data_IF_579876867153
#
_entry.id   IF_579876867153
#
_cell.length_a   1.000
_cell.length_b   1.000
_cell.length_c   1.000
_cell.angle_alpha   90.00
_cell.angle_beta   90.00
_cell.angle_gamma   90.00
#
_symmetry.space_group_name_H-M   'P 1'
#
loop_
_entity.id
_entity.type
_entity.pdbx_description
1 polymer ?
#
# COMPACT_ATOMS: atom_id res chain seq x y z
N UNK A 1 -20.89 -4.41 -16.31
CA UNK A 1 -19.83 -4.79 -15.15
C UNK A 1 -18.46 -3.69 -14.76
N UNK A 2 -18.34 -3.51 -13.36
CA UNK A 2 -18.57 -2.60 -12.75
C UNK A 2 -16.84 -2.61 -12.19
N UNK A 3 -16.05 -3.93 -12.24
CA UNK A 3 -15.11 -4.05 -10.90
C UNK A 3 -13.97 -4.08 -10.95
N UNK A 4 -13.31 -3.14 -11.92
CA UNK A 4 -11.92 -2.46 -11.95
C UNK A 4 -12.16 -0.89 -11.21
N UNK A 5 -13.89 -0.34 -11.51
CA UNK A 5 -13.68 0.66 -11.35
C UNK A 5 -13.92 0.72 -9.70
N UNK A 6 -14.78 -0.48 -9.17
CA UNK A 6 -14.88 -0.29 -7.55
C UNK A 6 -13.43 -0.78 -7.25
N UNK A 7 -12.90 -1.71 -7.25
CA UNK A 7 -11.22 -1.86 -6.68
C UNK A 7 -10.53 -1.35 -6.80
N UNK A 8 -10.65 0.08 -7.78
CA UNK A 8 -9.50 0.95 -7.71
C UNK A 8 -10.10 2.45 -6.64
N UNK A 9 -11.03 2.24 -6.82
CA UNK A 9 -11.62 3.41 -5.65
C UNK A 9 -11.62 2.61 -3.95
N UNK A 10 -11.46 1.34 -4.00
CA UNK A 10 -11.27 0.57 -2.32
C UNK A 10 -9.46 0.90 -2.52
N UNK A 11 -8.42 1.12 -3.53
CA UNK A 11 -6.94 1.23 -3.07
C UNK A 11 -6.84 2.37 -2.99
N UNK A 12 -7.78 3.54 -3.39
CA UNK A 12 -7.80 5.25 -3.14
C UNK A 12 -8.28 5.23 -2.16
N UNK A 13 -9.40 4.38 -1.80
CA UNK A 13 -9.54 4.93 -0.34
C UNK A 13 -8.20 4.29 0.71
N UNK A 14 -7.85 3.23 0.69
CA UNK A 14 -7.04 2.73 1.17
C UNK A 14 -5.62 3.42 1.37
N UNK A 15 -4.89 4.42 -0.02
CA UNK A 15 -3.97 5.32 0.00
C UNK A 15 -4.18 6.41 1.00
N UNK A 16 -5.26 6.87 0.86
CA UNK A 16 -6.03 8.02 1.19
C UNK A 16 -5.82 8.00 2.81
N UNK A 17 -6.59 6.55 3.41
CA UNK A 17 -6.59 6.30 4.89
C UNK A 17 -5.36 6.45 5.39
N UNK A 18 -3.92 5.93 4.82
CA UNK A 18 -2.77 5.75 5.06
C UNK A 18 -2.04 6.97 5.16
N UNK A 19 -2.45 7.65 4.04
CA UNK A 19 -1.61 8.91 3.93
C UNK A 19 -2.05 9.86 5.08
N UNK A 20 -3.31 10.24 5.54
CA UNK A 20 -3.81 10.92 6.77
C UNK A 20 -3.53 10.09 8.02
N UNK A 21 -2.81 9.00 7.85
CA UNK A 21 -1.98 8.55 8.87
C UNK A 21 -0.88 9.25 9.30
N UNK A 22 0.17 9.31 8.39
CA UNK A 22 1.32 9.58 7.48
C UNK A 22 1.12 11.06 8.32
N UNK A 23 0.39 11.89 7.71
CA UNK A 23 0.24 13.26 7.81
C UNK A 23 0.64 13.34 9.50
N UNK A 24 -0.08 12.91 10.18
CA UNK A 24 -0.09 12.83 11.94
C UNK A 24 0.79 12.04 12.64
N UNK A 25 2.16 12.08 12.30
CA UNK A 25 3.12 11.25 12.90
C UNK A 25 4.60 12.38 12.36
N UNK A 26 5.12 12.26 13.24
CA UNK A 26 6.58 13.52 13.52
C UNK A 26 7.88 12.30 12.69
N UNK A 27 8.75 12.53 11.90
CA UNK A 27 9.88 11.88 11.59
C UNK A 27 10.79 10.85 12.56
N UNK A 28 10.71 11.34 13.70
CA UNK A 28 10.94 10.21 15.05
C UNK A 28 10.13 9.18 15.35
N UNK A 29 8.61 8.91 14.92
CA UNK A 29 7.65 8.18 15.28
C UNK A 29 7.58 7.77 13.94
N UNK A 30 7.84 7.86 12.54
CA UNK A 30 7.66 7.25 11.58
C UNK A 30 8.84 6.16 11.40
N UNK A 31 10.09 6.40 11.82
CA UNK A 31 10.89 5.61 11.63
C UNK A 31 11.39 4.55 13.15
N UNK A 32 10.66 4.80 14.03
CA UNK A 32 10.47 4.26 15.60
C UNK A 32 10.12 2.64 15.17
N UNK A 33 10.65 1.66 15.86
CA UNK A 33 10.48 0.68 15.74
C UNK A 33 9.42 0.27 16.88
N UNK A 34 8.52 -0.78 16.16
CA UNK A 34 7.54 -1.53 17.33
C UNK A 34 7.98 -3.14 16.91
N UNK A 35 9.23 -3.45 17.82
CA UNK A 35 9.49 -4.92 17.30
C UNK A 35 10.36 -4.70 16.05
N UNK A 36 10.29 -5.30 15.32
CA UNK A 36 11.05 -5.48 13.57
C UNK A 36 10.68 -4.43 12.88
N UNK A 37 9.76 -3.83 13.25
CA UNK A 37 8.59 -2.83 11.80
C UNK A 37 8.23 -1.93 12.71
N UNK A 38 8.58 -0.98 11.60
CA UNK A 38 7.96 0.86 11.88
C UNK A 38 7.16 0.99 10.53
N UNK A 39 6.29 2.45 10.77
CA UNK A 39 6.02 3.09 9.73
C UNK A 39 6.51 2.98 8.28
N UNK A 40 7.92 3.79 8.46
CA UNK A 40 9.00 3.44 7.33
C UNK A 40 8.84 2.08 6.66
N UNK A 41 9.24 1.17 7.58
CA UNK A 41 9.20 -0.37 6.49
C UNK A 41 7.89 -0.78 5.83
N UNK A 42 6.55 -0.09 6.65
CA UNK A 42 5.31 -0.23 5.80
C UNK A 42 5.52 0.38 3.99
N UNK A 43 5.47 1.65 4.56
CA UNK A 43 5.72 2.55 3.39
C UNK A 43 6.39 2.10 2.12
N UNK A 44 7.83 1.66 2.63
CA UNK A 44 8.69 1.35 1.49
C UNK A 44 8.16 -0.06 1.06
N UNK A 45 7.61 -1.35 1.78
CA UNK A 45 7.09 -2.48 1.29
C UNK A 45 6.11 -2.17 0.55
N UNK A 46 4.97 -1.34 0.76
CA UNK A 46 4.28 -1.64 0.24
C UNK A 46 4.28 -0.60 -1.01
N UNK A 47 4.98 0.18 -1.20
CA UNK A 47 5.75 1.15 -2.15
C UNK A 47 6.46 0.22 -3.17
N UNK A 48 7.18 -0.36 -2.52
CA UNK A 48 7.62 -1.27 -3.88
C UNK A 48 6.67 -2.63 -4.09
N UNK A 49 6.17 -3.25 -3.21
CA UNK A 49 5.28 -4.29 -3.69
C UNK A 49 4.55 -3.77 -4.73
N UNK A 50 3.98 -2.51 -4.47
CA UNK A 50 3.05 -2.20 -5.70
C UNK A 50 3.81 -2.00 -6.90
N UNK A 51 4.64 -1.54 -6.86
CA UNK A 51 5.97 -1.09 -7.94
C UNK A 51 5.62 -2.23 -9.01
N UNK A 52 6.03 -3.37 -7.88
CA UNK A 52 6.83 -4.51 -8.71
C UNK A 52 5.43 -5.21 -9.39
N UNK A 53 4.64 -5.52 -8.53
CA UNK A 53 3.53 -6.39 -8.63
C UNK A 53 3.14 -6.12 -10.36
N UNK A 54 2.75 -4.16 -10.25
CA UNK A 54 1.94 -3.56 -11.14
C UNK A 54 2.53 -3.09 -12.21
N UNK A 55 4.26 -3.23 -12.41
CA UNK A 55 5.32 -2.70 -13.96
C UNK A 55 4.69 -4.18 -14.25
N UNK A 56 4.68 -3.92 -15.97
CA UNK A 56 4.28 -5.03 -16.95
C UNK A 56 3.29 -6.04 -16.30
N UNK A 57 2.29 -5.55 -15.83
CA UNK A 57 1.49 -6.32 -15.30
C UNK A 57 1.02 -7.58 -15.93
N UNK A 58 0.68 -7.77 -16.95
CA UNK A 58 -0.10 -8.92 -18.07
C UNK A 58 1.63 -9.36 -18.79
N UNK A 59 2.60 -8.94 -18.63
CA UNK A 59 3.08 -9.16 -19.83
C UNK A 59 4.42 -10.02 -19.07
N UNK A 60 4.51 -9.70 -17.72
CA UNK A 60 6.23 -10.31 -17.12
C UNK A 60 5.41 -11.06 -15.42
N UNK A 61 6.62 -11.44 -14.75
CA UNK A 61 6.26 -11.69 -13.63
C UNK A 61 5.84 -10.59 -12.36
N UNK A 62 5.30 -10.38 -11.43
CA UNK A 62 4.79 -9.48 -10.60
C UNK A 62 6.09 -9.66 -9.49
N UNK A 63 7.17 -10.04 -9.39
CA UNK A 63 8.22 -10.45 -9.04
C UNK A 63 9.50 -9.70 -9.54
N UNK A 64 9.79 -8.54 -9.58
CA UNK A 64 10.69 -8.23 -10.89
C UNK A 64 12.27 -8.57 -9.70
N UNK A 65 12.97 -8.52 -10.86
CA UNK A 65 14.64 -8.98 -10.10
C UNK A 65 15.16 -7.50 -9.54
N UNK A 66 14.57 -6.82 -9.70
CA UNK A 66 15.19 -5.57 -9.06
C UNK A 66 14.71 -5.19 -7.73
N UNK A 67 13.71 -5.85 -7.47
CA UNK A 67 13.08 -5.48 -6.24
C UNK A 67 13.63 -6.46 -4.96
N UNK A 68 14.03 -5.66 -3.97
CA UNK A 68 14.70 -6.63 -3.25
C UNK A 68 14.19 -6.32 -1.51
N UNK A 69 12.83 -7.44 -1.76
CA UNK A 69 12.28 -7.42 -0.76
C UNK A 69 13.12 -7.57 0.64
N UNK A 70 14.16 -8.27 1.20
CA UNK A 70 14.68 -8.05 2.10
C UNK A 70 15.39 -7.16 2.61
N UNK A 71 16.00 -6.61 1.83
CA UNK A 71 16.02 -4.70 2.16
C UNK A 71 15.18 -3.96 1.96
N UNK A 72 13.66 -4.35 2.01
CA UNK A 72 12.51 -3.32 2.86
C UNK A 72 12.78 -3.11 4.02
N UNK A 73 13.75 -4.30 4.86
CA UNK A 73 13.81 -3.55 6.35
C UNK A 73 15.30 -2.83 6.99
N UNK A 74 15.69 -2.59 5.76
CA UNK A 74 16.86 -1.69 6.35
C UNK A 74 16.75 -0.38 5.68
N UNK A 75 17.16 0.78 6.63
CA UNK A 75 16.67 1.95 6.15
C UNK A 75 18.13 2.70 7.14
N UNK A 76 18.90 2.17 7.25
CA UNK A 76 20.39 3.00 7.59
C UNK A 76 20.39 3.97 6.88
N UNK A 77 20.39 5.67 7.11
CA UNK A 77 20.58 6.60 6.22
C UNK A 77 19.62 6.80 5.55
N UNK A 78 18.23 6.07 5.55
CA UNK A 78 17.38 6.75 4.73
C UNK A 78 16.49 7.88 4.94
N UNK A 79 16.18 8.78 4.01
CA UNK A 79 15.25 10.24 4.25
C UNK A 79 13.86 9.78 4.20
N UNK A 80 13.04 10.27 4.83
CA UNK A 80 11.36 9.91 4.73
C UNK A 80 10.96 10.54 3.19
N UNK A 81 11.56 11.75 3.05
CA UNK A 81 11.56 11.69 1.60
C UNK A 81 11.08 10.74 0.61
N UNK A 82 12.44 10.17 0.88
CA UNK A 82 13.30 8.96 -0.31
C UNK A 82 12.02 7.76 0.06
N UNK A 83 11.62 7.71 1.05
CA UNK A 83 10.77 6.49 1.47
C UNK A 83 9.21 7.06 0.48
N UNK A 84 9.02 8.10 0.80
CA UNK A 84 7.43 8.26 0.60
C UNK A 84 7.64 8.56 -1.50
N UNK A 85 8.72 9.00 -1.65
CA UNK A 85 9.02 8.74 -3.06
C UNK A 85 8.48 7.60 -3.41
N UNK A 86 9.46 6.46 -3.17
CA UNK A 86 9.19 4.93 -3.51
C UNK A 86 7.21 4.37 -3.37
N UNK A 87 7.24 5.31 -2.01
CA UNK A 87 5.66 5.17 -1.94
C UNK A 87 4.45 5.84 -3.02
N UNK A 88 4.78 6.61 -3.45
CA UNK A 88 4.00 7.36 -4.62
C UNK A 88 4.46 6.81 -5.76
N UNK A 89 5.79 6.50 -6.09
CA UNK A 89 5.99 5.55 -7.26
C UNK A 89 4.95 4.21 -7.57
N UNK A 90 4.95 3.26 -6.27
CA UNK A 90 4.29 1.87 -6.17
C UNK A 90 2.97 2.35 -6.85
N UNK A 91 2.36 4.01 -5.97
CA UNK A 91 1.01 3.71 -6.27
C UNK A 91 0.79 4.02 -7.39
N UNK A 92 1.28 5.19 -8.39
CA UNK A 92 1.27 5.88 -9.48
C UNK A 92 1.85 4.39 -10.69
N UNK A 93 2.38 3.47 -10.67
CA UNK A 93 2.23 2.35 -10.91
C UNK A 93 1.45 1.74 -11.28
N UNK A 94 0.54 1.49 -9.64
CA UNK A 94 -0.87 0.92 -9.74
C UNK A 94 -1.51 1.10 -10.53
N UNK A 95 -2.05 3.15 -10.43
CA UNK A 95 -3.33 3.21 -11.13
C UNK A 95 -2.42 3.59 -12.16
N UNK A 96 -1.91 3.46 -12.77
CA UNK A 96 -1.98 3.58 -14.54
C UNK A 96 -2.09 2.03 -14.94
N UNK A 97 -1.59 1.18 -14.45
CA UNK A 97 -2.11 -0.56 -14.77
C UNK A 97 -3.43 -0.75 -14.67
N UNK A 98 -4.19 0.07 -13.17
CA UNK A 98 -5.41 -0.03 -13.18
C UNK A 98 -6.23 0.68 -14.20
N UNK A 99 -6.14 1.94 -15.57
CA UNK A 99 -6.48 2.83 -15.76
C UNK A 99 -6.38 2.22 -17.27
N UNK A 100 -5.62 1.03 -17.62
CA UNK A 100 -5.35 0.65 -18.88
C UNK A 100 -6.42 -0.82 -19.09
N UNK A 101 -6.89 -1.42 -17.96
CA UNK A 101 -7.37 -2.84 -17.57
C UNK A 101 -9.32 -2.68 -17.83
N UNK A 102 -9.64 -3.40 -18.13
CA UNK A 102 -11.15 -3.29 -18.34
C UNK A 102 -11.61 -4.37 -17.59
N UNK A 103 -12.74 -4.66 -17.21
CA UNK A 103 -13.43 -5.73 -16.89
C UNK A 103 -13.08 -6.93 -17.64
N UNK A 104 -12.94 -6.80 -19.01
CA UNK A 104 -12.93 -8.45 -19.96
C UNK A 104 -11.46 -9.08 -19.64
N UNK A 105 -11.01 -8.01 -19.06
CA UNK A 105 -9.22 -8.64 -18.72
C UNK A 105 -9.34 -9.24 -17.47
N UNK A 106 -10.30 -9.63 -16.45
CA UNK A 106 -10.35 -10.16 -15.22
C UNK A 106 -10.05 -11.78 -15.84
N UNK A 107 -9.94 -11.99 -16.65
CA UNK A 107 -10.05 -13.69 -16.86
C UNK A 107 -8.63 -13.65 -17.33
N UNK A 108 -7.91 -12.91 -17.52
CA UNK A 108 -6.17 -13.06 -18.24
C UNK A 108 -5.50 -13.38 -17.22
N UNK A 109 -4.46 -14.29 -17.62
CA UNK A 109 -3.07 -14.71 -16.31
C UNK A 109 -2.42 -13.50 -16.48
N UNK A 110 -1.70 -14.11 -14.78
CA UNK A 110 -0.43 -13.16 -14.53
C UNK A 110 0.08 -13.85 -14.33
N UNK A 111 1.20 -13.93 -13.72
CA UNK A 111 2.90 -14.88 -13.29
C UNK A 111 2.80 -13.83 -12.08
N UNK A 112 3.08 -14.53 -11.18
CA UNK A 112 3.36 -14.00 -9.64
C UNK A 112 4.32 -15.49 -8.88
N UNK A 113 5.47 -15.17 -8.80
CA UNK A 113 6.57 -15.80 -8.81
C UNK A 113 6.51 -17.07 -9.12
N UNK A 114 6.44 -16.94 -10.60
CA UNK A 114 6.20 -18.32 -11.20
C UNK A 114 5.16 -18.55 -11.42
N UNK A 115 4.15 -18.83 -10.63
CA UNK A 115 2.45 -19.00 -10.33
C UNK A 115 2.03 -18.09 -10.94
N UNK A 116 0.70 -19.02 -12.04
CA UNK A 116 -0.23 -18.33 -12.30
C UNK A 116 -1.55 -17.88 -11.72
N UNK A 117 -1.86 -16.49 -12.08
CA UNK A 117 -3.25 -16.79 -11.37
C UNK A 117 -3.71 -15.35 -12.31
N UNK A 118 -5.32 -15.58 -12.19
CA UNK A 118 -5.89 -14.88 -13.12
C UNK A 118 -5.76 -13.11 -12.46
N UNK A 119 -6.24 -12.27 -13.19
CA UNK A 119 -5.78 -10.79 -13.22
C UNK A 119 -6.81 -10.87 -11.96
N UNK A 120 -8.44 -10.89 -12.13
CA UNK A 120 -9.08 -11.08 -10.91
C UNK A 120 -8.54 -11.46 -9.14
N UNK A 121 -7.84 -12.89 -9.08
CA UNK A 121 -7.29 -13.25 -8.10
C UNK A 121 -6.08 -12.69 -7.61
N UNK A 122 -5.25 -12.00 -8.90
CA UNK A 122 -4.30 -11.12 -8.74
C UNK A 122 -4.12 -9.90 -8.00
N UNK A 123 -5.21 -9.18 -8.52
CA UNK A 123 -5.97 -7.59 -7.53
C UNK A 123 -6.59 -8.02 -5.93
N UNK A 124 -7.30 -9.34 -6.09
CA UNK A 124 -7.96 -9.11 -5.06
C UNK A 124 -6.96 -9.71 -3.90
N UNK A 125 -5.91 -10.07 -3.91
CA UNK A 125 -4.65 -10.69 -3.48
C UNK A 125 -4.10 -9.20 -2.94
N UNK A 126 -3.76 -8.56 -4.08
CA UNK A 126 -3.11 -7.23 -3.39
C UNK A 126 -3.84 -5.79 -2.46
N UNK A 127 -5.04 -6.18 -3.76
CA UNK A 127 -5.96 -4.97 -2.62
C UNK A 127 -6.08 -5.68 -1.30
N UNK A 128 -6.13 -6.76 -0.65
CA UNK A 128 -6.28 -7.24 0.61
C UNK A 128 -4.71 -6.85 1.33
N UNK A 129 -3.80 -7.33 1.14
CA UNK A 129 -2.61 -6.89 1.29
C UNK A 129 -2.30 -5.74 1.43
N UNK A 130 -2.52 -4.95 0.75
CA UNK A 130 -2.60 -3.36 0.78
C UNK A 130 -3.40 -2.86 2.28
N UNK A 131 -4.65 -3.18 2.17
CA UNK A 131 -5.40 -3.00 3.17
C UNK A 131 -4.78 -3.72 4.34
N UNK A 132 -4.27 -4.57 4.41
CA UNK A 132 -3.91 -5.03 6.18
C UNK A 132 -2.46 -3.78 6.11
N UNK A 133 -1.64 -3.72 5.56
CA UNK A 133 -0.72 -2.91 5.68
C UNK A 133 -0.84 -1.27 5.66
N UNK A 134 -1.65 -1.45 5.19
CA UNK A 134 -2.60 0.65 5.26
C UNK A 134 -3.02 0.40 6.72
N UNK A 135 -4.24 -0.43 7.38
CA UNK A 135 -3.97 -1.04 8.64
C UNK A 135 -2.89 -0.65 9.81
N UNK A 136 -2.07 -1.69 9.23
CA UNK A 136 -0.85 -1.55 10.42
C UNK A 136 -0.08 -0.67 10.28
N UNK A 137 -0.17 0.75 8.91
CA UNK A 137 0.24 2.13 9.67
C UNK A 137 -0.57 3.18 10.28
N UNK A 138 -1.86 2.83 10.52
CA UNK A 138 -2.73 3.37 10.64
C UNK A 138 -2.70 3.10 12.73
N UNK A 139 -2.63 1.91 12.57
CA UNK A 139 -2.55 1.49 13.89
C UNK A 139 -1.33 2.06 14.96
N UNK A 140 -0.04 2.00 14.43
CA UNK A 140 1.84 2.82 14.77
C UNK A 140 1.02 4.24 14.47
N UNK A 141 0.62 4.69 14.07
CA UNK A 141 0.87 6.08 13.90
C UNK A 141 -0.41 6.66 15.31
N UNK A 142 -2.06 5.74 15.24
CA UNK A 142 -2.63 6.26 16.12
C UNK A 142 -2.49 6.38 17.61
N UNK A 143 -1.16 5.04 17.87
CA UNK A 143 -0.94 4.78 18.93
C UNK A 143 0.02 5.61 19.38
N UNK A 144 0.73 6.17 18.39
CA UNK A 144 1.96 7.27 18.63
C UNK A 144 1.31 8.84 18.99
N UNK A 145 0.36 9.02 18.01
CA UNK A 145 -0.38 10.53 18.22
C UNK A 145 -1.31 10.60 19.44
N UNK A 146 -2.14 9.35 20.06
CA UNK A 146 -2.32 9.20 21.44
C UNK A 146 -4.00 10.01 21.62
N UNK A 147 -3.53 10.85 22.58
CA UNK A 147 -5.23 11.98 22.28
C UNK A 147 -5.11 12.95 21.35
N UNK A 148 -4.41 13.21 20.51
CA UNK A 148 -3.85 14.10 19.31
C UNK A 148 -4.51 13.65 18.59
N UNK A 149 -5.23 11.75 18.31
CA UNK A 149 -5.39 11.27 16.88
C UNK A 149 -6.73 11.92 16.36
N UNK A 150 -6.52 12.28 15.18
CA UNK A 150 -7.60 12.73 14.15
C UNK A 150 -8.40 11.91 13.75
N UNK A 151 -9.64 11.46 13.59
CA UNK A 151 -10.58 10.62 13.20
C UNK A 151 -10.10 10.70 11.39
N UNK A 152 -9.80 9.48 10.89
CA UNK A 152 -9.75 9.65 9.12
C UNK A 152 -10.78 9.65 8.38
N UNK A 153 -11.67 9.17 9.21
CA UNK A 153 -13.01 8.68 8.54
C UNK A 153 -13.97 9.96 9.06
N UNK A 154 -15.47 9.81 8.75
CA UNK A 154 -16.16 10.62 9.47
C UNK A 154 -16.19 10.34 11.04
N UNK A 155 -16.48 11.51 11.81
CA UNK A 155 -16.39 11.38 13.12
C UNK A 155 -16.88 10.68 14.62
N UNK A 156 -16.22 9.78 15.29
CA UNK A 156 -17.18 9.31 16.26
C UNK A 156 -18.77 10.21 16.49
N UNK A 157 -19.67 9.62 16.32
CA UNK A 157 -20.72 10.23 16.95
C UNK A 157 -20.50 10.23 18.51
N UNK A 158 -20.22 10.96 19.17
CA UNK A 158 -20.16 10.92 21.18
C UNK A 158 -21.48 9.95 21.44
N UNK A 159 -21.06 9.34 22.50
CA UNK A 159 -21.87 8.36 22.79
C UNK A 159 -22.87 8.89 23.87
N UNK A 160 -24.49 8.59 23.37
CA UNK A 160 -25.20 9.63 24.09
C UNK A 160 -24.67 9.54 25.89
N UNK A 161 -24.65 10.48 26.31
CA UNK A 161 -24.29 10.35 27.81
C UNK A 161 -25.93 9.79 28.60
#
# INVERSE_FOLDING_TARGET
MLVIPAITEEYRRYQSVAEKALAQVDDATFFTLDGEVSIAVYVKHVGGNLHSRFTDFLTSDGEKPWRNRDGEFDFDRTQRAELMDVWRQGWSTLFATLGGLSDGDLGKSVKIRGSELTVALALARSLAHTAYHAGQIVLLAKSAAGGQWKNLSMPRIPAAR
#
